data_IF_557771316910
#
_entry.id   IF_557771316910
#
_cell.length_a   1.000
_cell.length_b   1.000
_cell.length_c   1.000
_cell.angle_alpha   90.00
_cell.angle_beta   90.00
_cell.angle_gamma   90.00
#
_symmetry.space_group_name_H-M   'P 1'
#
loop_
_entity.id
_entity.type
_entity.pdbx_description
1 polymer ?
#
# COMPACT_ATOMS: atom_id res chain seq x y z
N UNK A 1 -3.78 25.67 11.45
CA UNK A 1 -4.44 25.09 10.54
C UNK A 1 -4.20 23.77 9.97
N UNK A 2 -4.53 22.80 10.41
CA UNK A 2 -3.99 21.48 9.56
C UNK A 2 -4.25 21.55 8.39
N UNK A 3 -3.00 21.88 7.32
CA UNK A 3 -3.09 22.21 6.14
C UNK A 3 -3.39 20.71 5.49
N UNK A 4 -4.50 20.18 5.44
CA UNK A 4 -4.80 18.79 4.59
C UNK A 4 -4.68 18.83 2.86
N UNK A 5 -3.98 18.19 2.32
CA UNK A 5 -3.94 18.32 0.68
C UNK A 5 -5.68 18.19 0.24
N UNK A 6 -5.24 19.18 -0.73
CA UNK A 6 -6.68 19.27 -1.49
C UNK A 6 -6.52 17.79 -2.54
N UNK A 7 -7.52 17.21 -2.98
CA UNK A 7 -7.79 15.83 -3.40
C UNK A 7 -7.23 16.57 -4.93
N UNK A 8 -6.34 15.21 -5.57
CA UNK A 8 -5.78 14.94 -6.25
C UNK A 8 -6.47 15.22 -7.88
N UNK A 9 -7.65 14.77 -7.73
CA UNK A 9 -8.91 13.78 -8.63
C UNK A 9 -9.14 15.50 -8.80
N UNK A 10 -9.60 16.24 -7.81
CA UNK A 10 -10.67 17.24 -7.98
C UNK A 10 -10.56 18.64 -7.37
N UNK A 11 -9.20 18.44 -6.88
CA UNK A 11 -8.53 20.20 -6.47
C UNK A 11 -9.65 20.51 -5.52
N UNK A 12 -10.51 19.59 -4.91
CA UNK A 12 -11.21 20.16 -3.29
C UNK A 12 -10.61 20.67 -2.24
N UNK A 13 -11.04 21.24 -1.67
CA UNK A 13 -10.08 21.20 -0.10
C UNK A 13 -10.86 21.02 0.84
N UNK A 14 -11.82 20.09 0.78
CA UNK A 14 -13.29 19.47 1.95
C UNK A 14 -11.91 18.43 2.23
N UNK A 15 -11.14 17.37 2.05
CA UNK A 15 -10.68 16.16 2.05
C UNK A 15 -10.57 16.10 3.77
N UNK A 16 -11.06 14.91 4.08
CA UNK A 16 -10.66 14.55 5.17
C UNK A 16 -10.27 13.27 5.67
N UNK A 17 -9.18 13.13 6.69
CA UNK A 17 -8.32 12.35 7.43
C UNK A 17 -9.46 11.22 8.16
N UNK A 18 -9.45 10.02 7.29
CA UNK A 18 -10.04 8.63 8.71
C UNK A 18 -8.80 7.64 8.41
N UNK A 19 -8.25 7.48 9.71
CA UNK A 19 -7.69 6.72 10.24
C UNK A 19 -5.69 6.39 9.49
N UNK A 20 -5.48 7.34 8.82
CA UNK A 20 -4.40 7.48 7.74
C UNK A 20 -4.94 7.10 6.28
N UNK A 21 -5.90 7.28 6.21
CA UNK A 21 -6.12 7.57 4.26
C UNK A 21 -6.98 9.14 4.64
N UNK A 22 -6.54 9.20 3.16
CA UNK A 22 -7.63 10.77 3.20
C UNK A 22 -8.85 10.40 1.95
N UNK A 23 -9.71 11.23 2.47
CA UNK A 23 -10.66 10.98 1.86
C UNK A 23 -11.35 12.41 1.31
N UNK A 24 -11.80 12.48 0.15
CA UNK A 24 -12.71 13.55 -0.74
C UNK A 24 -13.62 13.10 -1.15
N UNK A 25 -14.73 13.89 -0.24
CA UNK A 25 -16.44 13.87 0.00
C UNK A 25 -17.07 14.05 -1.92
N UNK A 26 -15.95 14.86 -2.61
CA UNK A 26 -17.11 15.27 -3.57
C UNK A 26 -16.59 14.68 -4.66
N UNK A 27 -15.39 13.57 -4.93
CA UNK A 27 -15.41 12.57 -5.37
C UNK A 27 -15.31 11.15 -4.95
N UNK A 28 -15.51 10.68 -4.04
CA UNK A 28 -15.21 9.61 -3.44
C UNK A 28 -13.49 9.34 -3.21
N UNK A 29 -12.58 10.02 -3.81
CA UNK A 29 -11.36 9.83 -3.82
C UNK A 29 -10.87 9.11 -2.94
N UNK A 30 -10.15 7.81 -2.45
CA UNK A 30 -9.38 7.86 -1.65
C UNK A 30 -7.80 7.89 -1.75
N UNK A 31 -7.17 8.32 -0.77
CA UNK A 31 -5.68 8.06 -1.02
C UNK A 31 -4.95 8.40 0.18
N UNK A 32 -3.26 7.96 0.71
CA UNK A 32 -3.04 8.20 1.39
C UNK A 32 -1.35 9.23 1.38
N UNK A 33 -1.58 10.08 1.96
CA UNK A 33 -0.12 10.44 1.84
C UNK A 33 1.16 10.54 2.30
N UNK A 34 0.88 9.17 3.46
CA UNK A 34 2.15 8.76 4.50
C UNK A 34 2.04 7.01 3.10
N UNK A 35 3.67 7.42 2.99
CA UNK A 35 4.17 6.10 2.00
C UNK A 35 4.30 4.78 3.30
N UNK A 36 3.14 4.80 3.72
CA UNK A 36 2.49 3.63 4.46
C UNK A 36 1.54 2.93 4.06
N UNK A 37 2.08 2.80 2.50
CA UNK A 37 1.03 1.89 1.96
C UNK A 37 1.58 0.14 2.05
N UNK A 38 2.19 0.22 3.11
CA UNK A 38 2.58 -1.06 3.82
C UNK A 38 1.47 -2.02 3.70
N UNK A 39 0.19 -2.13 3.24
CA UNK A 39 -0.53 -3.42 3.41
C UNK A 39 -1.00 -3.72 1.62
N UNK A 40 -0.16 -3.24 0.68
CA UNK A 40 0.12 -4.08 -0.55
C UNK A 40 1.42 -4.33 -0.74
N UNK A 41 2.00 -4.43 -0.09
CA UNK A 41 3.74 -5.03 0.15
C UNK A 41 4.16 -6.33 0.75
N UNK A 42 3.09 -6.66 1.70
CA UNK A 42 3.19 -8.15 2.15
C UNK A 42 3.20 -9.15 1.22
N UNK A 43 3.40 -9.64 0.02
CA UNK A 43 4.02 -10.43 -0.42
C UNK A 43 5.22 -11.13 0.16
N UNK A 44 4.63 -11.96 1.15
CA UNK A 44 5.90 -12.88 1.48
C UNK A 44 7.10 -12.83 0.97
N UNK A 45 8.14 -11.99 1.09
CA UNK A 45 9.12 -12.84 0.20
C UNK A 45 9.80 -14.18 0.30
N UNK A 46 8.73 -15.06 0.25
CA UNK A 46 9.78 -16.30 0.27
C UNK A 46 11.18 -16.57 -0.44
N UNK A 47 11.82 -17.03 0.27
CA UNK A 47 13.56 -17.05 0.25
C UNK A 47 13.94 -18.51 0.28
N UNK A 48 14.46 -19.17 -0.89
CA UNK A 48 14.62 -20.24 -0.89
C UNK A 48 16.04 -20.83 0.08
N UNK A 49 16.72 -21.93 0.38
CA UNK A 49 17.95 -22.24 1.30
C UNK A 49 19.07 -21.91 0.90
N UNK A 50 18.93 -21.11 -0.32
CA UNK A 50 20.38 -21.05 -0.43
C UNK A 50 19.82 -18.43 -0.90
N UNK A 51 18.89 -18.68 -0.44
CA UNK A 51 19.12 -16.75 -0.34
C UNK A 51 18.39 -16.09 -1.26
N UNK A 52 17.43 -16.73 -2.14
CA UNK A 52 16.84 -16.54 -3.61
C UNK A 52 16.05 -15.94 -3.64
N UNK A 53 15.31 -14.39 -4.11
CA UNK A 53 13.65 -14.22 -3.89
C UNK A 53 13.11 -14.93 -4.64
N UNK A 54 12.25 -16.12 -3.93
CA UNK A 54 11.10 -16.72 -5.14
C UNK A 54 9.65 -15.68 -5.52
N UNK A 55 8.95 -16.24 -6.75
CA UNK A 55 8.22 -15.26 -7.43
C UNK A 55 7.16 -16.19 -7.57
N UNK A 56 5.90 -15.52 -7.55
CA UNK A 56 4.99 -16.71 -8.09
C UNK A 56 5.32 -17.50 -9.21
N UNK A 57 5.24 -18.71 -9.36
CA UNK A 57 5.40 -19.73 -10.41
C UNK A 57 7.15 -20.39 -10.57
N UNK A 58 7.46 -20.19 -9.48
CA UNK A 58 8.59 -20.82 -9.75
C UNK A 58 8.56 -22.45 -8.64
N UNK A 59 9.66 -22.90 -9.17
CA UNK A 59 9.12 -24.41 -8.83
C UNK A 59 10.11 -24.72 -7.68
N UNK A 60 9.44 -24.82 -6.56
CA UNK A 60 10.14 -24.89 -5.15
C UNK A 60 10.02 -26.40 -4.51
N UNK A 61 11.03 -26.72 -4.29
CA UNK A 61 12.03 -28.22 -3.55
C UNK A 61 11.78 -28.15 -2.18
N UNK A 62 10.85 -29.13 -1.30
CA UNK A 62 10.71 -28.86 0.11
C UNK A 62 11.53 -30.21 0.84
N UNK A 63 12.68 -29.75 1.12
CA UNK A 63 13.63 -30.70 1.84
C UNK A 63 13.34 -31.03 3.20
N UNK A 64 13.01 -31.95 3.74
CA UNK A 64 12.93 -32.29 4.73
C UNK A 64 13.60 -33.86 5.96
N UNK A 65 14.26 -32.61 6.71
CA UNK A 65 15.91 -33.70 7.05
C UNK A 65 14.88 -35.19 7.74
#
# INVERSE_FOLDING_TARGET
MSDLPNCPECSSEYTYEDRGLFVCPECAHEWTTDTTAENTGNQPVFRDANGNVLEDGDTVTVIKD
#
